data_IF_546968334855
#
_entry.id   IF_546968334855
#
_cell.length_a   1.000
_cell.length_b   1.000
_cell.length_c   1.000
_cell.angle_alpha   90.00
_cell.angle_beta   90.00
_cell.angle_gamma   90.00
#
_symmetry.space_group_name_H-M   'P 1'
#
loop_
_entity.id
_entity.type
_entity.pdbx_description
1 polymer ?
#
# COMPACT_ATOMS: atom_id res chain seq x y z
N UNK A 1 -7.14 -31.44 -1.31
CA UNK A 1 -5.90 -29.92 -1.23
C UNK A 1 -6.62 -28.80 -0.62
N UNK A 2 -6.64 -28.26 0.08
CA UNK A 2 -6.94 -27.29 0.79
C UNK A 2 -5.94 -25.58 0.03
N UNK A 3 -6.83 -25.31 -0.65
CA UNK A 3 -6.45 -24.15 -1.91
C UNK A 3 -6.22 -22.91 -1.01
N UNK A 4 -4.96 -22.75 -0.88
CA UNK A 4 -4.41 -21.44 -0.31
C UNK A 4 -4.85 -20.23 -1.20
N UNK A 5 -5.92 -19.67 -0.35
CA UNK A 5 -6.92 -18.71 -1.17
C UNK A 5 -5.86 -17.25 -0.90
N UNK A 6 -5.88 -16.51 -1.59
CA UNK A 6 -4.89 -15.15 -1.41
C UNK A 6 -5.97 -14.69 -1.28
N UNK A 7 -4.99 -13.37 -0.09
CA UNK A 7 -6.09 -12.29 0.57
C UNK A 7 -6.64 -11.45 -0.96
N UNK A 8 -6.45 -11.25 -1.70
CA UNK A 8 -6.54 -10.65 -2.91
C UNK A 8 -7.44 -10.92 -3.64
N UNK A 9 -7.53 -12.60 -3.74
CA UNK A 9 -7.95 -13.76 -4.54
C UNK A 9 -9.54 -13.35 -3.78
N UNK A 10 -9.43 -13.63 -2.33
CA UNK A 10 -10.92 -13.33 -1.37
C UNK A 10 -11.81 -12.50 -1.92
N UNK A 11 -10.77 -10.95 -2.35
CA UNK A 11 -11.73 -9.92 -2.29
C UNK A 11 -12.34 -9.94 -3.72
N UNK A 12 -11.94 -10.78 -5.00
CA UNK A 12 -12.46 -10.72 -5.97
C UNK A 12 -13.22 -11.87 -6.15
N UNK A 13 -13.31 -12.95 -5.34
CA UNK A 13 -14.58 -13.74 -5.34
C UNK A 13 -15.41 -13.64 -4.44
N UNK A 14 -15.67 -12.40 -3.59
CA UNK A 14 -16.67 -11.25 -2.76
C UNK A 14 -17.21 -10.87 -3.97
N UNK A 15 -16.44 -10.19 -5.00
CA UNK A 15 -16.63 -9.07 -5.73
C UNK A 15 -17.77 -9.43 -6.92
N UNK A 16 -16.92 -10.73 -7.75
CA UNK A 16 -17.44 -11.61 -8.32
C UNK A 16 -19.40 -12.09 -7.95
N UNK A 17 -19.04 -12.70 -6.52
CA UNK A 17 -20.77 -13.21 -6.31
C UNK A 17 -21.75 -11.74 -6.51
N UNK A 18 -21.23 -10.78 -5.69
CA UNK A 18 -22.16 -9.38 -5.49
C UNK A 18 -22.61 -8.92 -7.04
N UNK A 19 -21.30 -8.69 -7.64
CA UNK A 19 -21.83 -7.97 -8.83
C UNK A 19 -21.85 -8.37 -10.22
N UNK A 20 -21.34 -9.96 -10.23
CA UNK A 20 -21.41 -10.84 -11.48
C UNK A 20 -20.81 -9.80 -12.31
N UNK A 21 -19.75 -9.73 -12.78
CA UNK A 21 -18.55 -8.85 -13.63
C UNK A 21 -18.54 -9.64 -14.93
N UNK A 22 -18.61 -9.10 -16.13
CA UNK A 22 -18.15 -9.75 -17.17
C UNK A 22 -16.56 -10.01 -17.38
N UNK A 23 -15.78 -10.95 -17.15
CA UNK A 23 -14.41 -11.03 -17.29
C UNK A 23 -13.88 -11.23 -18.60
N UNK A 24 -12.66 -10.24 -19.02
CA UNK A 24 -12.36 -10.70 -20.03
C UNK A 24 -10.01 -10.69 -19.73
N UNK A 25 -9.76 -11.66 -20.46
CA UNK A 25 -8.43 -11.72 -20.35
C UNK A 25 -7.81 -11.08 -21.00
N UNK A 26 -6.27 -10.14 -20.32
CA UNK A 26 -6.15 -8.99 -21.63
C UNK A 26 -4.11 -9.60 -21.43
N UNK A 27 -3.41 -9.39 -22.58
CA UNK A 27 -1.92 -9.96 -22.16
C UNK A 27 -1.34 -9.99 -21.38
N UNK A 28 -1.15 -9.21 -20.03
CA UNK A 28 -0.65 -8.77 -18.92
C UNK A 28 -1.57 -9.35 -17.50
N UNK A 29 -2.88 -9.56 -18.01
CA UNK A 29 -3.62 -9.62 -16.14
C UNK A 29 -5.26 -9.93 -16.90
N UNK A 30 -6.00 -9.36 -16.24
CA UNK A 30 -7.28 -9.54 -16.08
C UNK A 30 -7.99 -8.51 -15.91
N UNK A 31 -9.76 -8.72 -16.98
CA UNK A 31 -10.03 -6.96 -16.70
C UNK A 31 -11.55 -7.75 -16.28
N UNK A 32 -12.19 -6.83 -15.25
CA UNK A 32 -13.25 -7.27 -14.72
C UNK A 32 -14.69 -5.83 -14.81
N UNK A 33 -15.48 -6.49 -15.74
CA UNK A 33 -16.06 -5.51 -15.91
C UNK A 33 -17.62 -5.21 -15.47
N UNK A 34 -17.85 -4.31 -14.80
CA UNK A 34 -19.15 -4.26 -13.78
C UNK A 34 -20.29 -3.15 -14.58
N UNK A 35 -21.35 -3.28 -14.93
CA UNK A 35 -22.61 -2.24 -15.67
C UNK A 35 -23.61 -2.45 -14.50
N UNK A 36 -23.73 -1.32 -13.98
CA UNK A 36 -25.14 -1.59 -13.30
C UNK A 36 -26.43 -1.01 -13.68
N UNK A 37 -27.35 -1.30 -13.63
CA UNK A 37 -28.54 -0.60 -14.16
C UNK A 37 -29.17 1.05 -14.33
N UNK A 38 -28.30 1.81 -13.39
CA UNK A 38 -28.13 3.01 -13.74
C UNK A 38 -27.25 3.87 -14.12
N UNK A 39 -26.46 3.24 -15.48
CA UNK A 39 -25.73 2.94 -16.03
C UNK A 39 -24.61 3.44 -15.68
N UNK A 40 -24.09 2.94 -14.69
CA UNK A 40 -22.89 3.54 -13.45
C UNK A 40 -21.78 2.52 -13.88
N UNK A 41 -20.64 2.05 -14.07
CA UNK A 41 -19.80 1.48 -14.76
C UNK A 41 -18.30 1.33 -14.24
N UNK A 42 -17.40 0.11 -13.77
CA UNK A 42 -16.72 -0.22 -12.70
C UNK A 42 -16.06 -1.08 -13.65
N UNK A 43 -14.87 -0.67 -13.76
CA UNK A 43 -13.72 -1.26 -14.79
C UNK A 43 -12.11 -1.81 -13.77
N UNK A 44 -12.22 -2.87 -13.29
CA UNK A 44 -10.78 -2.97 -12.70
C UNK A 44 -10.14 -4.01 -12.89
N UNK A 45 -8.91 -3.49 -13.80
CA UNK A 45 -7.60 -4.31 -14.33
C UNK A 45 -6.71 -5.04 -13.18
N UNK A 46 -6.36 -6.41 -13.17
CA UNK A 46 -5.62 -6.58 -11.87
C UNK A 46 -4.31 -7.37 -12.96
N UNK A 47 -3.18 -6.80 -12.75
CA UNK A 47 -1.96 -7.62 -12.89
C UNK A 47 -0.90 -8.28 -11.64
N UNK A 48 -0.57 -9.57 -12.31
CA UNK A 48 0.49 -9.88 -11.18
C UNK A 48 1.80 -10.27 -11.53
N UNK A 49 2.62 -9.97 -10.52
CA UNK A 49 3.94 -9.58 -11.00
C UNK A 49 5.16 -10.56 -10.49
N UNK A 50 4.98 -11.33 -10.87
CA UNK A 50 6.55 -12.73 -10.22
C UNK A 50 5.49 -13.54 -9.00
N UNK A 51 4.05 -13.46 -9.11
CA UNK A 51 3.52 -14.01 -7.76
C UNK A 51 4.10 -13.30 -6.04
N UNK A 52 4.68 -11.89 -6.41
CA UNK A 52 5.37 -10.90 -5.20
C UNK A 52 4.33 -9.63 -5.26
N UNK A 53 3.88 -9.07 -6.57
CA UNK A 53 3.09 -8.13 -6.54
C UNK A 53 1.56 -8.41 -7.28
N UNK A 54 0.91 -7.35 -6.72
CA UNK A 54 -0.44 -7.70 -6.98
C UNK A 54 -0.84 -6.51 -7.73
N UNK A 55 -1.51 -5.65 -8.97
CA UNK A 55 -1.88 -4.27 -8.98
C UNK A 55 -3.06 -4.77 -9.57
N UNK A 56 -4.08 -3.44 -8.56
CA UNK A 56 -5.62 -3.33 -9.42
C UNK A 56 -5.72 -2.17 -10.16
N UNK A 57 -5.89 -1.82 -10.77
CA UNK A 57 -6.06 -0.23 -11.32
C UNK A 57 -8.01 -0.56 -11.55
N UNK A 58 -8.78 0.14 -10.55
CA UNK A 58 -9.88 0.87 -10.62
C UNK A 58 -10.31 1.89 -11.54
N UNK A 59 -11.20 2.01 -12.34
CA UNK A 59 -12.13 3.18 -12.84
C UNK A 59 -13.31 2.88 -12.48
N UNK A 60 -14.51 3.51 -12.07
CA UNK A 60 -16.13 3.63 -11.68
C UNK A 60 -16.16 4.98 -12.37
N UNK A 61 -17.21 5.07 -13.19
CA UNK A 61 -18.08 6.07 -13.04
C UNK A 61 -19.36 6.13 -12.40
N UNK A 62 -19.65 6.91 -11.77
CA UNK A 62 -21.11 7.06 -10.92
C UNK A 62 -20.40 6.17 -9.13
N UNK A 63 -21.73 5.98 -8.47
CA UNK A 63 -21.21 5.34 -7.19
C UNK A 63 -21.56 3.47 -7.67
N UNK A 64 -20.05 3.36 -6.49
CA UNK A 64 -20.14 1.47 -6.33
C UNK A 64 -20.10 2.24 -4.61
N UNK A 65 -21.20 0.73 -4.09
CA UNK A 65 -21.01 0.60 -2.73
C UNK A 65 -20.44 -1.12 -2.53
N UNK A 66 -19.76 -1.18 -1.93
CA UNK A 66 -19.47 -2.90 -1.03
C UNK A 66 -18.94 -2.83 0.16
N UNK A 67 -19.24 -4.40 0.47
CA UNK A 67 -18.37 -4.74 2.36
C UNK A 67 -17.54 -5.54 1.82
N UNK A 68 -16.12 -5.08 2.07
CA UNK A 68 -15.48 -6.37 2.24
C UNK A 68 -15.09 -6.81 3.68
N UNK A 69 -14.72 -8.34 3.55
CA UNK A 69 -14.84 -9.05 4.63
C UNK A 69 -13.67 -9.46 4.30
N UNK A 70 -12.94 -9.39 5.02
CA UNK A 70 -11.27 -9.99 5.32
C UNK A 70 -11.55 -11.37 5.31
N UNK A 71 -11.10 -12.09 5.11
CA UNK A 71 -10.56 -13.81 5.28
C UNK A 71 -10.30 -13.97 7.01
N UNK A 72 -10.47 -15.09 7.37
CA UNK A 72 -9.95 -15.34 8.73
C UNK A 72 -8.57 -15.38 9.08
N UNK A 73 -8.12 -14.82 10.08
CA UNK A 73 -6.80 -14.54 10.56
C UNK A 73 -5.51 -15.90 10.26
N UNK A 74 -6.12 -17.35 10.20
CA UNK A 74 -5.57 -18.26 9.99
C UNK A 74 -5.08 -17.96 8.43
N UNK A 75 -5.83 -17.97 7.53
CA UNK A 75 -5.23 -17.57 6.22
C UNK A 75 -4.51 -16.74 5.60
N UNK A 76 -3.62 -16.13 6.68
CA UNK A 76 -3.54 -14.20 5.91
C UNK A 76 -2.23 -14.55 5.50
N UNK A 77 -1.58 -13.84 4.65
CA UNK A 77 -0.31 -14.18 3.51
C UNK A 77 -0.15 -12.26 4.35
N UNK A 78 1.10 -11.96 4.44
CA UNK A 78 1.58 -10.72 5.12
C UNK A 78 1.86 -9.55 3.65
N UNK A 79 0.71 -8.92 3.39
CA UNK A 79 0.85 -8.27 2.46
C UNK A 79 0.37 -6.57 2.93
N UNK A 80 1.48 -5.80 2.19
CA UNK A 80 1.65 -4.10 2.55
C UNK A 80 0.82 -3.68 1.54
N UNK A 81 -0.77 -3.12 1.44
CA UNK A 81 -1.39 -2.61 0.28
C UNK A 81 -1.27 -0.61 0.01
N UNK A 82 -0.99 -0.80 -0.84
CA UNK A 82 -0.92 0.72 -0.66
C UNK A 82 -2.09 1.66 -2.18
N UNK A 83 -2.84 1.76 -1.74
CA UNK A 83 -3.98 2.93 -2.80
C UNK A 83 -3.66 4.26 -3.03
N UNK A 84 -3.03 4.49 -4.03
CA UNK A 84 -3.36 5.82 -5.00
C UNK A 84 -4.09 6.21 -5.58
N UNK A 85 -5.07 7.55 -5.31
CA UNK A 85 -6.22 8.36 -5.72
C UNK A 85 -5.84 8.99 -6.95
N UNK A 86 -6.00 8.69 -8.09
CA UNK A 86 -6.05 9.84 -9.20
C UNK A 86 -7.53 10.38 -9.59
N UNK A 87 -8.20 10.21 -8.97
CA UNK A 87 -9.69 10.91 -9.31
C UNK A 87 -10.91 10.64 -8.49
N UNK A 88 -11.37 11.22 -7.78
CA UNK A 88 -12.87 10.79 -7.81
C UNK A 88 -12.63 11.14 -5.75
N UNK A 89 -13.97 10.23 -5.25
CA UNK A 89 -13.62 10.44 -3.71
C UNK A 89 -13.95 8.84 -3.46
N UNK A 90 -13.56 8.56 -2.13
CA UNK A 90 -14.06 7.37 -1.29
C UNK A 90 -14.41 7.75 0.09
N UNK A 91 -15.70 7.26 0.76
CA UNK A 91 -16.00 7.01 1.94
C UNK A 91 -15.37 5.61 2.42
N UNK A 92 -14.73 5.68 3.69
CA UNK A 92 -14.29 4.02 4.25
C UNK A 92 -14.56 4.04 5.62
N UNK A 93 -15.43 3.29 6.00
CA UNK A 93 -15.81 2.70 7.22
C UNK A 93 -14.78 1.86 7.43
N UNK A 94 -14.20 1.73 8.60
CA UNK A 94 -13.25 -0.18 8.79
C UNK A 94 -14.20 -0.48 10.16
N UNK A 95 -13.82 -1.84 9.93
CA UNK A 95 -14.58 -2.33 11.40
C UNK A 95 -13.32 -2.99 12.06
N UNK A 96 -13.09 -3.45 12.98
CA UNK A 96 -14.36 -3.26 14.12
C UNK A 96 -14.47 -1.64 14.71
N UNK A 97 -13.53 -1.19 14.58
CA UNK A 97 -13.77 0.41 15.11
C UNK A 97 -14.47 1.83 14.66
N UNK A 98 -15.12 0.83 13.62
CA UNK A 98 -16.30 2.14 12.48
C UNK A 98 -15.89 3.18 12.90
N UNK A 99 -14.31 3.28 12.40
CA UNK A 99 -13.34 4.69 12.01
C UNK A 99 -13.81 5.46 10.80
N UNK A 100 -13.60 6.22 10.26
CA UNK A 100 -14.09 7.03 8.72
C UNK A 100 -13.08 7.99 8.16
N UNK A 101 -12.84 6.77 7.10
CA UNK A 101 -11.75 7.97 6.20
C UNK A 101 -12.05 8.48 4.79
N UNK A 102 -12.24 9.45 4.94
CA UNK A 102 -11.99 10.49 3.66
C UNK A 102 -11.16 10.52 2.73
N UNK A 103 -10.85 9.86 1.41
CA UNK A 103 -9.91 9.92 0.63
C UNK A 103 -10.54 10.29 -0.82
N UNK A 104 -9.60 11.58 -1.49
CA UNK A 104 -9.99 11.78 -2.62
C UNK A 104 -8.87 11.95 -3.31
N UNK A 105 -8.76 12.73 -4.46
CA UNK A 105 -7.75 12.89 -5.41
C UNK A 105 -6.35 13.17 -5.09
N UNK A 106 -5.38 12.65 -5.10
CA UNK A 106 -3.75 12.84 -4.47
C UNK A 106 -3.63 12.07 -2.96
N UNK A 107 -4.41 11.69 -2.55
CA UNK A 107 -4.47 10.70 -1.13
C UNK A 107 -3.89 9.48 -1.28
N UNK A 108 -3.19 9.20 -0.60
CA UNK A 108 -2.62 7.39 -0.39
C UNK A 108 -3.47 6.87 0.87
N UNK A 109 -3.80 5.79 0.79
CA UNK A 109 -4.28 4.71 1.92
C UNK A 109 -3.40 3.64 1.70
N UNK A 110 -2.91 3.32 3.34
CA UNK A 110 -1.67 2.67 3.46
C UNK A 110 -2.58 1.30 4.46
N UNK A 111 -2.52 0.20 4.11
CA UNK A 111 -2.77 -0.76 4.53
C UNK A 111 -1.92 -2.40 4.92
N UNK A 112 -2.04 -2.75 5.94
CA UNK A 112 -1.48 -4.39 6.39
C UNK A 112 -2.14 -5.12 6.84
N UNK A 113 -2.32 -6.23 6.21
CA UNK A 113 -3.34 -7.57 5.84
C UNK A 113 -3.00 -8.05 7.54
N UNK A 114 -2.08 -7.72 8.30
CA UNK A 114 -2.20 -7.99 9.63
C UNK A 114 -3.35 -7.89 10.78
N UNK A 115 -3.65 -6.32 10.12
CA UNK A 115 -4.57 -5.49 10.80
C UNK A 115 -6.44 -5.95 11.07
N UNK A 116 -6.43 -7.31 10.26
CA UNK A 116 -7.98 -7.34 9.90
C UNK A 116 -8.39 -6.66 9.02
N UNK A 117 -8.11 -6.29 7.87
CA UNK A 117 -8.97 -4.67 8.13
C UNK A 117 -10.35 -5.49 7.12
N UNK A 118 -11.18 -5.18 7.62
CA UNK A 118 -12.54 -5.21 7.13
C UNK A 118 -13.40 -3.73 6.35
N UNK A 119 -14.24 -3.46 5.95
CA UNK A 119 -14.79 -2.20 5.92
C UNK A 119 -15.64 -2.22 5.18
N UNK A 120 -16.28 -1.13 4.96
CA UNK A 120 -17.53 -0.54 3.91
C UNK A 120 -17.33 0.26 3.21
N UNK A 121 -17.47 0.18 1.77
CA UNK A 121 -16.61 1.57 1.09
C UNK A 121 -17.86 2.02 0.39
N UNK A 122 -17.62 3.29 0.18
CA UNK A 122 -18.61 4.21 -0.77
C UNK A 122 -17.53 5.26 -1.46
N UNK A 123 -18.03 4.43 -2.87
CA UNK A 123 -16.87 5.14 -4.11
C UNK A 123 -17.85 6.24 -4.59
N UNK A 124 -16.95 7.40 -4.81
CA UNK A 124 -17.90 7.81 -6.38
C UNK A 124 -16.96 8.70 -7.18
N UNK A 125 -16.86 8.51 -8.46
CA UNK A 125 -16.39 8.40 -9.56
C UNK A 125 -14.81 8.88 -9.66
N UNK A 126 -14.37 7.79 -9.06
CA UNK A 126 -13.37 6.91 -8.72
C UNK A 126 -12.16 6.43 -9.53
N UNK A 127 -10.62 6.77 -9.26
CA UNK A 127 -10.15 6.26 -10.33
C UNK A 127 -8.37 6.34 -9.42
N UNK A 128 -8.37 4.94 -9.26
CA UNK A 128 -7.38 4.41 -8.11
C UNK A 128 -6.11 3.47 -8.66
N UNK A 129 -5.75 3.27 -7.93
CA UNK A 129 -4.56 1.87 -8.09
C UNK A 129 -3.95 1.39 -6.98
N UNK A 130 -4.07 0.30 -6.62
CA UNK A 130 -3.79 -0.75 -5.50
C UNK A 130 -2.79 -1.60 -5.81
N UNK A 131 -1.58 -1.42 -5.20
CA UNK A 131 -0.53 -1.86 -5.51
C UNK A 131 -0.43 -2.70 -3.96
N UNK A 132 -0.47 -3.96 -3.99
CA UNK A 132 -0.06 -5.17 -3.04
C UNK A 132 1.27 -6.00 -2.78
N UNK A 133 1.78 -5.62 -1.82
CA UNK A 133 3.42 -6.39 -1.93
C UNK A 133 2.95 -7.82 -0.78
N UNK A 134 3.11 -8.53 -1.58
CA UNK A 134 3.49 -10.27 -0.41
C UNK A 134 4.38 -10.44 0.02
N UNK A 135 4.92 -9.89 1.44
CA UNK A 135 6.25 -9.99 2.07
C UNK A 135 6.88 -10.72 2.44
N UNK A 136 5.93 -12.15 2.52
CA UNK A 136 6.91 -13.11 2.58
C UNK A 136 7.70 -13.75 1.46
N UNK A 137 6.92 -13.72 0.35
CA UNK A 137 7.30 -14.09 -0.69
C UNK A 137 8.76 -13.13 -1.33
N UNK A 138 8.60 -11.65 -1.37
CA UNK A 138 9.52 -11.30 -1.27
C UNK A 138 11.11 -11.47 -0.60
N UNK A 139 10.56 -12.08 0.75
CA UNK A 139 11.65 -12.55 1.54
C UNK A 139 12.31 -14.10 1.03
N UNK A 140 11.51 -14.82 0.67
CA UNK A 140 12.26 -16.02 0.07
C UNK A 140 13.07 -15.67 -1.27
N UNK A 141 12.44 -14.89 -2.28
CA UNK A 141 13.55 -14.37 -3.28
C UNK A 141 14.98 -13.79 -3.04
N UNK A 142 14.57 -13.42 -2.18
CA UNK A 142 16.03 -12.74 -1.50
C UNK A 142 16.97 -13.08 -0.72
N UNK A 143 16.59 -14.94 -0.52
CA UNK A 143 17.10 -15.85 0.56
C UNK A 143 18.94 -15.80 0.55
N UNK A 144 19.48 -14.86 0.46
CA UNK A 144 20.93 -14.38 0.87
C UNK A 144 21.33 -14.49 2.25
N UNK A 145 21.72 -15.61 2.70
CA UNK A 145 22.16 -15.56 4.59
C UNK A 145 22.67 -14.31 4.96
N UNK A 146 23.09 -13.80 4.01
CA UNK A 146 23.83 -12.16 4.49
C UNK A 146 23.16 -11.14 4.48
N UNK A 147 21.29 -11.44 4.20
CA UNK A 147 20.97 -10.26 4.18
C UNK A 147 19.02 -10.05 4.93
N UNK A 148 19.09 -11.28 5.72
CA UNK A 148 18.94 -11.77 6.46
C UNK A 148 18.19 -10.64 7.84
N UNK A 149 19.16 -10.08 8.40
CA UNK A 149 19.16 -9.44 9.51
C UNK A 149 18.75 -7.97 8.54
N UNK A 150 18.74 -7.64 7.24
CA UNK A 150 18.59 -6.30 6.66
C UNK A 150 17.00 -6.91 6.48
N UNK A 151 16.86 -7.87 6.17
CA UNK A 151 15.16 -7.80 5.39
C UNK A 151 14.69 -7.84 6.69
N UNK A 152 14.77 -8.62 8.16
CA UNK A 152 14.10 -8.71 9.49
C UNK A 152 14.23 -7.10 10.22
N UNK A 153 14.77 -6.80 10.09
CA UNK A 153 15.10 -5.06 10.22
C UNK A 153 14.20 -3.68 9.33
N UNK A 154 13.86 -4.19 8.34
CA UNK A 154 13.11 -3.55 6.96
C UNK A 154 11.75 -4.12 7.60
N UNK A 155 11.71 -5.70 7.88
CA UNK A 155 9.96 -6.20 8.22
C UNK A 155 9.27 -5.17 9.60
N UNK A 156 10.47 -5.01 10.65
CA UNK A 156 10.03 -4.66 11.85
C UNK A 156 9.76 -3.28 11.69
N UNK A 157 10.47 -2.08 10.84
CA UNK A 157 10.60 -0.63 10.80
C UNK A 157 8.38 -0.20 9.97
N UNK A 158 8.64 -1.36 8.82
CA UNK A 158 7.37 -1.59 8.30
C UNK A 158 6.14 -1.84 9.24
N UNK A 159 6.54 -2.78 10.11
CA UNK A 159 5.72 -3.14 11.04
C UNK A 159 5.36 -1.76 12.12
N UNK A 160 6.21 -1.54 12.37
CA UNK A 160 5.87 -0.01 13.27
C UNK A 160 5.08 1.04 12.66
N UNK A 161 5.37 0.94 11.08
CA UNK A 161 4.27 2.23 10.58
C UNK A 161 3.00 1.75 11.38
N UNK A 162 2.44 0.88 11.20
CA UNK A 162 0.47 0.41 11.39
C UNK A 162 0.82 0.13 13.45
N UNK A 163 1.59 0.93 14.13
CA UNK A 163 1.40 0.93 15.47
C UNK A 163 0.72 1.11 16.50
N UNK A 164 0.21 2.41 15.65
CA UNK A 164 -1.08 3.35 16.16
C UNK A 164 -2.34 3.01 15.52
N UNK A 165 -2.48 3.00 13.92
CA UNK A 165 -3.34 2.67 12.96
C UNK A 165 -3.22 1.36 12.20
N UNK A 166 -4.55 0.86 11.66
CA UNK A 166 -4.76 0.27 10.92
C UNK A 166 -4.50 0.45 9.59
N UNK A 167 -4.80 1.61 9.27
CA UNK A 167 -4.80 2.12 7.79
C UNK A 167 -4.06 3.38 7.81
N UNK A 168 -3.12 3.84 7.36
CA UNK A 168 -2.68 5.08 7.18
C UNK A 168 -2.97 5.92 6.10
N UNK A 169 -3.23 7.90 6.34
CA UNK A 169 -3.77 8.31 5.19
C UNK A 169 -2.90 9.22 5.31
N UNK A 170 -2.11 9.70 4.07
CA UNK A 170 -1.17 10.46 3.08
C UNK A 170 -1.63 11.10 2.19
N UNK A 171 -1.13 12.40 1.91
CA UNK A 171 -1.19 13.30 0.89
C UNK A 171 0.28 13.05 0.23
N UNK A 172 0.11 12.43 -0.93
CA UNK A 172 1.22 12.15 -2.13
C UNK A 172 1.80 13.87 -2.26
N UNK A 173 3.65 13.79 -2.11
CA UNK A 173 4.01 14.40 -2.90
C UNK A 173 4.09 14.73 -4.38
N UNK A 174 4.93 15.50 -4.54
CA UNK A 174 5.21 15.81 -6.09
C UNK A 174 5.99 14.65 -7.13
N UNK A 175 7.12 14.32 -6.49
CA UNK A 175 7.57 13.38 -6.80
C UNK A 175 6.58 11.73 -6.83
N UNK A 176 5.93 11.36 -5.80
CA UNK A 176 4.91 10.39 -6.20
C UNK A 176 3.43 10.78 -7.24
N UNK A 177 3.16 11.61 -7.38
CA UNK A 177 1.92 12.22 -8.04
C UNK A 177 2.15 12.04 -9.52
N UNK A 178 3.95 12.27 -9.68
CA UNK A 178 4.69 12.69 -11.22
C UNK A 178 4.63 11.05 -11.55
N UNK A 179 5.43 9.99 -10.52
CA UNK A 179 5.04 8.68 -10.67
C UNK A 179 3.68 8.19 -11.11
N UNK A 180 3.25 8.39 -10.20
CA UNK A 180 1.70 7.91 -10.56
C UNK A 180 0.81 7.94 -11.65
N UNK A 181 1.25 9.00 -12.11
CA UNK A 181 0.68 9.61 -13.49
C UNK A 181 1.22 9.18 -14.71
N UNK A 182 2.43 8.51 -14.25
CA UNK A 182 3.54 8.10 -15.22
C UNK A 182 2.95 6.48 -15.61
N UNK A 183 2.45 6.08 -14.55
CA UNK A 183 2.00 4.48 -14.24
C UNK A 183 0.60 4.72 -14.73
N UNK A 184 -0.27 5.56 -14.30
CA UNK A 184 -1.78 5.44 -15.25
C UNK A 184 -1.73 5.35 -16.34
N UNK A 185 -0.71 6.49 -16.91
CA UNK A 185 -0.76 6.51 -18.97
C UNK A 185 -0.05 5.51 -19.50
N UNK A 186 0.89 4.25 -19.08
CA UNK A 186 1.28 3.70 -19.26
C UNK A 186 0.59 2.69 -20.67
N UNK A 187 0.57 2.45 -21.52
CA UNK A 187 -0.03 1.28 -22.42
C UNK A 187 0.95 0.29 -23.02
N UNK A 188 0.48 -0.90 -22.34
CA UNK A 188 1.37 -2.61 -22.67
C UNK A 188 1.01 -2.53 -24.11
N UNK A 189 1.98 -2.65 -24.65
CA UNK A 189 1.58 -3.29 -26.35
C UNK A 189 2.89 -4.67 -26.57
N UNK A 190 4.07 -4.25 -25.71
CA UNK A 190 4.79 -5.32 -26.13
C UNK A 190 6.02 -6.01 -24.72
N UNK A 191 6.61 -6.54 -24.88
CA UNK A 191 7.27 -6.98 -23.47
C UNK A 191 7.99 -6.04 -23.19
N UNK A 192 8.98 -5.38 -23.55
CA UNK A 192 9.42 -3.90 -23.12
C UNK A 192 8.90 -3.04 -21.98
N UNK A 193 7.42 -3.05 -22.44
CA UNK A 193 6.59 -2.06 -21.72
C UNK A 193 6.28 -2.49 -20.66
N UNK A 194 5.85 -3.66 -20.49
CA UNK A 194 6.19 -4.47 -18.95
C UNK A 194 6.76 -4.74 -18.44
N UNK A 195 7.67 -4.77 -18.72
CA UNK A 195 9.14 -4.38 -17.47
C UNK A 195 9.30 -2.76 -16.79
N UNK A 196 8.79 -2.17 -17.83
CA UNK A 196 8.99 -0.60 -17.79
C UNK A 196 7.80 -0.51 -16.81
N UNK A 197 7.09 -0.97 -17.20
CA UNK A 197 5.72 -0.47 -16.16
C UNK A 197 5.68 -1.31 -14.91
N UNK A 198 6.09 -2.40 -14.47
CA UNK A 198 6.92 -3.23 -13.80
C UNK A 198 7.73 -2.17 -12.58
N UNK A 199 8.76 -1.99 -13.27
CA UNK A 199 10.17 -1.12 -12.60
C UNK A 199 9.36 0.40 -11.88
N UNK A 200 8.82 1.07 -13.00
CA UNK A 200 7.75 1.99 -12.29
C UNK A 200 6.56 1.94 -11.10
N UNK A 201 6.13 0.76 -11.12
CA UNK A 201 4.99 0.01 -9.79
C UNK A 201 5.65 0.10 -9.04
N UNK A 202 7.05 -0.99 -8.89
CA UNK A 202 8.12 -1.80 -7.76
C UNK A 202 8.58 0.45 -7.34
N UNK A 203 9.10 1.09 -7.85
CA UNK A 203 9.57 2.23 -7.67
C UNK A 203 8.86 3.28 -6.82
N UNK A 204 7.24 3.03 -7.78
CA UNK A 204 6.56 4.11 -6.71
C UNK A 204 5.90 3.60 -5.32
N UNK A 205 5.29 2.29 -5.71
CA UNK A 205 5.46 1.06 -4.29
C UNK A 205 6.38 1.96 -2.82
N UNK A 206 8.00 1.48 -3.49
CA UNK A 206 8.94 1.79 -2.17
C UNK A 206 8.90 3.12 -2.15
N UNK A 207 8.79 4.36 -2.99
CA UNK A 207 8.94 5.61 -2.52
C UNK A 207 7.80 6.25 -1.82
N UNK A 208 6.63 5.55 -1.99
CA UNK A 208 5.49 5.96 -0.67
C UNK A 208 5.76 5.23 0.78
N UNK A 209 6.70 3.97 0.63
CA UNK A 209 6.69 3.42 1.87
C UNK A 209 7.89 4.38 2.86
N UNK A 210 9.08 4.15 1.76
CA UNK A 210 10.31 5.25 2.32
C UNK A 210 9.96 6.47 2.66
N UNK A 211 8.91 7.25 2.44
CA UNK A 211 8.22 8.65 2.70
C UNK A 211 8.02 7.87 4.51
N UNK A 212 7.21 7.07 4.20
CA UNK A 212 6.32 6.55 5.67
C UNK A 212 7.40 6.19 6.96
N UNK A 213 8.60 5.33 6.59
CA UNK A 213 9.60 5.29 7.63
C UNK A 213 10.25 5.83 8.33
N UNK A 214 10.41 6.98 7.46
CA UNK A 214 10.92 8.23 7.93
C UNK A 214 10.44 9.36 8.23
N UNK A 215 9.11 9.37 8.93
CA UNK A 215 8.50 9.79 9.96
C UNK A 215 8.44 9.06 10.88
N UNK A 216 8.20 7.70 10.88
CA UNK A 216 8.42 6.64 12.16
C UNK A 216 9.88 6.96 12.85
N UNK A 217 10.98 7.33 11.91
CA UNK A 217 12.36 7.22 12.45
C UNK A 217 12.73 8.70 13.26
N UNK A 218 11.52 9.62 13.37
CA UNK A 218 11.77 10.69 14.18
C UNK A 218 10.79 10.18 15.44
N UNK A 219 11.26 8.99 16.09
CA UNK A 219 11.38 8.91 17.70
C UNK A 219 11.58 10.70 18.21
N UNK A 220 11.04 10.68 19.10
CA UNK A 220 11.30 12.40 19.87
C UNK A 220 13.05 11.95 20.26
N UNK A 221 13.56 12.86 19.64
CA UNK A 221 15.16 13.66 19.78
C UNK A 221 14.80 14.47 21.11
N UNK A 222 14.90 13.46 22.26
CA UNK A 222 14.33 14.42 23.66
C UNK A 222 15.92 15.31 23.80
N UNK A 223 15.34 16.99 23.12
CA UNK A 223 16.15 17.95 23.31
C UNK A 223 17.47 18.02 24.20
N UNK A 224 16.12 18.08 25.56
CA UNK A 224 16.64 18.15 26.83
C UNK A 224 18.08 17.10 26.60
N UNK A 225 18.04 15.45 26.57
CA UNK A 225 19.31 14.69 26.60
C UNK A 225 19.99 14.89 25.79
N UNK A 226 20.21 15.61 24.79
CA UNK A 226 21.22 16.15 23.64
C UNK A 226 22.46 17.48 24.42
N UNK A 227 20.85 18.37 24.93
CA UNK A 227 21.41 19.53 25.69
C UNK A 227 22.33 18.88 26.35
N UNK A 228 21.81 18.04 27.62
CA UNK A 228 22.72 17.75 28.46
C UNK A 228 24.40 17.03 28.25
N UNK A 229 23.66 16.27 26.82
CA UNK A 229 25.10 15.70 26.40
C UNK A 229 26.52 16.75 25.97
N UNK A 230 25.58 17.29 25.16
CA UNK A 230 26.57 18.70 24.77
C UNK A 230 27.40 19.39 25.46
N UNK A 231 26.36 19.65 26.47
CA UNK A 231 26.81 20.62 28.13
C UNK A 231 28.14 20.37 28.67
N UNK A 232 27.62 18.67 28.70
CA UNK A 232 28.94 17.68 29.71
C UNK A 232 30.12 17.46 28.85
N UNK A 233 29.83 17.32 27.03
CA UNK A 233 30.92 17.48 26.34
C UNK A 233 32.11 18.65 26.68
N UNK A 234 31.14 20.22 26.84
CA UNK A 234 31.65 21.41 26.83
C UNK A 234 32.30 21.91 28.08
N UNK A 235 31.42 21.04 29.41
CA UNK A 235 32.19 21.24 30.86
C UNK A 235 33.88 20.44 30.88
N UNK A 236 33.56 19.32 30.64
CA UNK A 236 34.64 18.51 29.99
C UNK A 236 36.05 19.31 29.23
N UNK A 237 35.59 19.74 28.00
CA UNK A 237 36.86 20.42 27.23
C UNK A 237 37.36 21.68 27.70
N UNK A 238 36.19 22.32 28.68
CA UNK A 238 36.79 23.24 29.40
C UNK A 238 37.26 23.71 30.53
N UNK A 239 37.08 22.26 31.06
CA UNK A 239 38.48 21.84 32.43
C UNK A 239 39.63 21.46 32.06
N UNK A 240 39.61 20.77 30.66
CA UNK A 240 41.49 20.33 29.95
C UNK A 240 41.77 21.90 29.52
N UNK A 241 41.25 23.02 29.31
CA UNK A 241 42.10 24.40 29.15
C UNK A 241 42.26 24.94 29.92
N UNK A 242 41.90 24.63 31.21
CA UNK A 242 42.35 25.71 32.92
C UNK A 242 43.88 24.79 32.85
N UNK A 243 44.14 23.41 32.98
CA UNK A 243 45.21 23.12 33.52
C UNK A 243 46.27 22.59 32.91
N UNK A 244 46.42 22.96 31.72
CA UNK A 244 47.74 23.58 30.63
C UNK A 244 47.82 24.92 31.06
#
# INVERSE_FOLDING_TARGET
MTKNIKVVDSFFEQLEKITKPHIEDSIFGKEYIITNPDNSSTVIKRFTFDNKYELCFMKSNGKMNYEYISPNEKIRENIIEIVYYYDGKTKMISQPDNKIYHLKKGDIAIHYTKNCFSGYFEHNNISVISINLYVKKLKNDLNLKTVDKLISEWEAKVENIFKDDKCIIEKANTEIKTLALQVQNVSLKEINDYFEFKSKIIQLFFLILKSNLKSVSTEKYDASVTSEKIKSVISRNSYYKRIM
#
